data_IF_757988477717
#
_entry.id   IF_757988477717
#
_cell.length_a   1.000
_cell.length_b   1.000
_cell.length_c   1.000
_cell.angle_alpha   90.00
_cell.angle_beta   90.00
_cell.angle_gamma   90.00
#
_symmetry.space_group_name_H-M   'P 1'
#
loop_
_entity.id
_entity.type
_entity.pdbx_description
1 polymer ?
#
# COMPACT_ATOMS: atom_id res chain seq x y z
N UNK A 1 -14.20 -15.36 -3.25
CA UNK A 1 -13.11 -14.53 -2.27
C UNK A 1 -12.60 -13.28 -3.23
N UNK A 2 -12.59 -11.83 -2.68
CA UNK A 2 -11.87 -11.12 -3.39
C UNK A 2 -10.84 -11.02 -2.99
N UNK A 3 -10.06 -10.93 -4.67
CA UNK A 3 -8.62 -10.67 -4.33
C UNK A 3 -7.92 -9.50 -3.46
N UNK A 4 -7.05 -9.20 -2.37
CA UNK A 4 -6.35 -8.87 -1.76
C UNK A 4 -4.94 -8.67 -1.86
N UNK A 5 -4.69 -7.92 -2.07
CA UNK A 5 -2.67 -7.07 -1.54
C UNK A 5 -2.53 -6.82 -0.40
N UNK A 6 -1.87 -7.49 0.14
CA UNK A 6 -1.31 -7.10 1.33
C UNK A 6 0.13 -6.32 1.48
N UNK A 7 0.13 -5.34 1.98
CA UNK A 7 1.30 -4.38 1.92
C UNK A 7 1.89 -4.51 3.23
N UNK A 8 2.91 -4.87 3.76
CA UNK A 8 3.69 -4.63 5.30
C UNK A 8 3.94 -3.42 4.93
N UNK A 9 4.01 -2.56 6.37
CA UNK A 9 4.22 -1.03 6.99
C UNK A 9 5.41 -1.28 7.55
N UNK A 10 6.66 -0.71 7.47
CA UNK A 10 7.57 -0.40 8.42
C UNK A 10 7.74 1.29 8.63
N UNK A 11 7.53 1.66 9.70
CA UNK A 11 7.49 2.96 9.94
C UNK A 11 8.51 3.59 11.29
N UNK A 12 9.07 4.53 11.68
CA UNK A 12 9.50 4.63 12.60
C UNK A 12 8.46 5.53 13.77
N UNK A 13 7.60 6.40 12.69
CA UNK A 13 5.90 7.19 13.46
C UNK A 13 5.11 6.39 12.79
N UNK A 14 4.12 5.73 13.66
CA UNK A 14 2.87 4.86 13.72
C UNK A 14 1.64 6.29 13.26
N UNK A 15 1.95 6.87 14.32
CA UNK A 15 0.39 7.81 14.37
C UNK A 15 0.44 8.12 12.54
N UNK A 16 1.66 9.14 12.38
CA UNK A 16 1.62 9.84 11.39
C UNK A 16 1.46 8.84 9.87
N UNK A 17 2.25 7.92 10.07
CA UNK A 17 2.35 7.15 8.25
C UNK A 17 1.04 6.31 8.19
N UNK A 18 0.63 5.85 9.46
CA UNK A 18 -0.93 5.00 9.93
C UNK A 18 -2.15 6.18 8.85
N UNK A 19 -2.09 7.29 9.91
CA UNK A 19 -2.86 8.77 9.34
C UNK A 19 -2.64 8.89 7.84
N UNK A 20 -1.72 8.85 7.63
CA UNK A 20 -1.24 9.62 6.04
C UNK A 20 -1.38 8.21 5.11
N UNK A 21 -1.29 6.95 5.29
CA UNK A 21 -1.94 5.34 4.49
C UNK A 21 -3.28 5.93 4.37
N UNK A 22 -4.34 5.51 5.51
CA UNK A 22 -5.75 5.64 5.56
C UNK A 22 -6.84 7.00 4.61
N UNK A 23 -5.56 8.38 5.16
CA UNK A 23 -6.41 9.30 4.59
C UNK A 23 -6.09 9.16 3.09
N UNK A 24 -4.90 8.54 2.39
CA UNK A 24 -4.93 8.30 1.19
C UNK A 24 -5.81 7.12 0.73
N UNK A 25 -5.82 6.13 1.09
CA UNK A 25 -6.87 4.86 0.45
C UNK A 25 -8.27 5.53 1.02
N UNK A 26 -8.88 6.46 1.88
CA UNK A 26 -10.27 6.75 1.94
C UNK A 26 -10.14 7.50 1.01
N UNK A 27 -9.59 8.70 0.60
CA UNK A 27 -9.73 9.58 -0.82
C UNK A 27 -9.81 8.81 -1.90
N UNK A 28 -9.08 7.62 -2.09
CA UNK A 28 -9.17 6.48 -3.47
C UNK A 28 -10.57 6.04 -3.34
N UNK A 29 -10.97 5.63 -2.32
CA UNK A 29 -12.11 5.13 -1.75
C UNK A 29 -13.46 5.56 -2.26
N UNK A 30 -13.10 7.18 -1.81
CA UNK A 30 -14.09 7.95 -2.50
C UNK A 30 -14.53 8.23 -3.89
N UNK A 31 -13.06 8.64 -4.16
CA UNK A 31 -12.78 8.63 -5.61
C UNK A 31 -13.37 7.78 -6.57
N UNK A 32 -13.98 6.54 -6.27
CA UNK A 32 -14.14 5.53 -6.99
C UNK A 32 -15.50 4.68 -6.40
N UNK A 33 -16.60 5.46 -5.65
CA UNK A 33 -17.41 5.19 -5.18
C UNK A 33 -17.35 3.52 -4.12
N UNK A 34 -16.12 3.40 -3.81
CA UNK A 34 -15.89 2.13 -2.75
C UNK A 34 -16.06 2.32 -1.18
N UNK A 35 -16.66 1.05 -0.40
CA UNK A 35 -16.54 0.58 0.71
C UNK A 35 -16.15 -0.10 1.55
N UNK A 36 -15.17 0.21 2.44
CA UNK A 36 -14.40 -1.16 3.41
C UNK A 36 -13.45 -1.67 2.41
N UNK A 37 -13.08 -0.92 1.08
CA UNK A 37 -11.91 -2.28 0.54
C UNK A 37 -10.78 -2.04 0.61
N UNK A 38 -10.27 -1.56 1.99
CA UNK A 38 -9.19 -2.10 2.69
C UNK A 38 -9.36 -1.63 3.94
N UNK A 39 -8.14 -2.71 4.98
CA UNK A 39 -7.94 -2.64 6.28
C UNK A 39 -6.93 -2.47 6.59
N UNK A 40 -6.23 -2.09 7.40
CA UNK A 40 -5.24 -1.33 8.64
C UNK A 40 -4.95 -2.26 9.83
N UNK A 41 -3.70 -3.14 9.96
CA UNK A 41 -3.95 -3.97 11.36
C UNK A 41 -3.39 -3.32 12.29
N UNK A 42 -3.81 -3.89 13.68
CA UNK A 42 -2.88 -3.33 14.60
C UNK A 42 -0.98 -3.25 14.17
N UNK A 43 -0.81 -2.19 14.95
CA UNK A 43 0.96 -2.57 14.94
C UNK A 43 1.79 -3.49 15.96
N UNK A 44 2.19 -3.73 15.59
CA UNK A 44 3.34 -4.61 16.32
C UNK A 44 4.87 -3.20 16.74
N UNK A 45 5.41 -3.55 17.61
CA UNK A 45 6.32 -2.82 18.27
C UNK A 45 7.40 -3.14 17.89
N UNK A 46 8.70 -3.02 17.44
CA UNK A 46 9.90 -3.89 17.89
C UNK A 46 11.52 -2.93 16.97
N UNK A 47 12.63 -2.80 17.97
CA UNK A 47 13.87 -2.63 17.81
C UNK A 47 13.94 -0.65 17.17
N UNK A 48 12.26 0.06 17.52
CA UNK A 48 12.51 1.10 17.14
C UNK A 48 11.45 1.33 16.27
N UNK A 49 11.04 0.66 15.57
CA UNK A 49 9.99 0.70 14.38
C UNK A 49 8.60 -0.09 14.57
N UNK A 50 7.40 0.50 13.76
CA UNK A 50 6.59 -0.12 13.78
C UNK A 50 6.14 -1.02 12.86
N UNK A 51 5.73 -2.03 12.74
CA UNK A 51 5.57 -2.89 11.74
C UNK A 51 3.55 -3.54 11.58
N UNK A 52 2.81 -3.38 10.33
CA UNK A 52 1.67 -3.40 10.69
C UNK A 52 1.30 -4.00 9.28
N UNK A 53 0.17 -4.42 8.77
CA UNK A 53 -0.34 -4.55 7.20
C UNK A 53 -1.58 -3.99 6.91
N UNK A 54 -1.65 -3.45 5.35
CA UNK A 54 -2.43 -3.02 4.64
C UNK A 54 -2.75 -3.99 3.74
N UNK A 55 -4.32 -4.16 4.28
CA UNK A 55 -4.99 -5.15 3.37
C UNK A 55 -6.18 -4.47 1.85
N UNK A 56 -5.88 -4.60 0.84
CA UNK A 56 -6.63 -3.76 -0.13
C UNK A 56 -7.15 -4.35 -0.93
N UNK A 57 -8.08 -4.44 -1.06
CA UNK A 57 -9.03 -5.35 -2.28
C UNK A 57 -8.73 -4.95 -4.08
N UNK A 58 -8.02 -6.11 -4.69
CA UNK A 58 -7.68 -5.41 -5.79
C UNK A 58 -8.69 -4.66 -6.93
N UNK A 59 -10.30 -5.01 -6.92
CA UNK A 59 -10.94 -4.65 -7.17
C UNK A 59 -10.58 -2.57 -6.74
N UNK A 60 -10.28 -2.34 -5.83
CA UNK A 60 -10.42 -0.56 -5.51
C UNK A 60 -8.85 -0.44 -6.24
N UNK A 61 -7.87 -1.37 -6.87
CA UNK A 61 -6.65 -0.86 -7.54
C UNK A 61 -6.66 -0.92 -8.98
N UNK A 62 -7.97 -1.41 -8.90
CA UNK A 62 -8.30 -1.65 -10.97
C UNK A 62 -9.26 -0.44 -11.05
N UNK A 63 -9.84 0.06 -9.74
CA UNK A 63 -10.52 1.14 -10.51
C UNK A 63 -9.83 2.20 -10.51
N UNK A 64 -8.82 2.53 -9.39
CA UNK A 64 -7.51 3.08 -9.67
C UNK A 64 -7.56 3.16 -10.88
N UNK A 65 -6.46 1.99 -11.39
CA UNK A 65 -6.06 2.42 -12.89
C UNK A 65 -7.27 2.97 -14.07
N UNK A 66 -7.98 2.38 -14.16
CA UNK A 66 -9.31 2.73 -14.90
C UNK A 66 -9.36 4.21 -15.12
N UNK A 67 -9.55 4.86 -13.54
CA UNK A 67 -9.57 6.49 -13.25
C UNK A 67 -8.34 7.20 -14.08
N UNK A 68 -7.46 6.88 -13.84
CA UNK A 68 -5.95 7.26 -13.96
C UNK A 68 -5.75 7.00 -15.69
N UNK A 69 -5.55 5.70 -16.03
CA UNK A 69 -5.91 5.68 -17.75
C UNK A 69 -4.39 5.27 -17.81
N UNK A 70 -4.10 6.36 -18.82
CA UNK A 70 -2.56 6.37 -19.43
C UNK A 70 -1.39 6.81 -18.07
N UNK A 71 -1.94 7.61 -17.10
CA UNK A 71 -0.83 8.04 -16.49
C UNK A 71 -0.78 7.00 -15.19
N UNK A 72 -1.88 5.72 -15.28
CA UNK A 72 -1.14 4.99 -14.37
C UNK A 72 -0.25 3.89 -14.91
N UNK A 73 -0.34 3.95 -16.40
CA UNK A 73 0.48 3.18 -17.53
C UNK A 73 2.02 3.65 -17.17
N UNK A 74 2.20 4.75 -16.87
CA UNK A 74 3.40 5.76 -16.59
C UNK A 74 4.48 5.36 -15.66
N UNK A 75 3.50 4.60 -14.57
CA UNK A 75 3.99 4.23 -12.95
C UNK A 75 4.47 3.43 -13.06
N UNK A 76 5.88 3.49 -12.12
CA UNK A 76 7.11 2.64 -12.87
C UNK A 76 6.42 1.26 -11.49
N UNK A 77 6.97 -0.20 -12.08
CA UNK A 77 5.90 -1.15 -11.61
C UNK A 77 5.62 -2.47 -12.31
N UNK A 78 6.01 -3.31 -12.47
CA UNK A 78 5.70 -4.88 -13.21
C UNK A 78 4.11 -5.09 -12.56
N UNK A 79 3.08 -4.66 -13.46
CA UNK A 79 1.83 -5.09 -12.83
C UNK A 79 0.89 -4.00 -12.30
N UNK A 80 -0.51 -4.61 -12.25
CA UNK A 80 -1.26 -3.53 -11.74
C UNK A 80 -0.48 -3.67 -9.53
N UNK A 81 -0.41 -4.63 -9.06
CA UNK A 81 0.06 -4.44 -7.39
C UNK A 81 1.15 -3.44 -7.71
N UNK A 82 2.32 -3.63 -8.58
CA UNK A 82 3.02 -3.20 -7.66
C UNK A 82 3.18 -1.69 -8.49
N UNK A 83 2.76 -1.19 -9.12
CA UNK A 83 2.58 0.02 -9.78
C UNK A 83 1.64 0.80 -8.84
N UNK A 84 0.87 0.10 -8.22
CA UNK A 84 -0.55 0.37 -6.87
C UNK A 84 0.79 0.65 -6.00
N UNK A 85 1.74 0.17 -5.18
CA UNK A 85 2.48 0.11 -4.53
C UNK A 85 3.41 1.41 -4.33
N UNK A 86 3.85 1.29 -6.13
CA UNK A 86 4.49 2.66 -5.92
C UNK A 86 3.82 3.90 -5.88
N UNK A 87 2.34 3.75 -6.82
CA UNK A 87 2.05 4.80 -6.47
C UNK A 87 1.63 5.54 -4.95
N UNK A 88 1.40 4.41 -4.34
CA UNK A 88 1.09 4.52 -2.59
C UNK A 88 2.36 5.29 -2.01
N UNK A 89 3.36 4.78 -2.08
CA UNK A 89 4.39 5.51 -1.76
C UNK A 89 4.97 6.71 -2.37
N UNK A 90 4.35 6.74 -3.11
CA UNK A 90 4.75 8.67 -3.70
C UNK A 90 3.66 9.52 -2.55
N UNK A 91 2.55 8.90 -2.56
CA UNK A 91 1.54 9.63 -1.83
C UNK A 91 2.15 9.91 -0.78
N UNK A 92 2.78 8.58 0.26
CA UNK A 92 2.70 9.07 1.72
C UNK A 92 3.86 9.64 1.92
N UNK A 93 5.07 9.45 0.98
CA UNK A 93 7.16 9.67 0.57
C UNK A 93 6.71 11.40 0.67
N UNK A 94 5.52 11.91 0.30
CA UNK A 94 5.81 13.29 0.48
C UNK A 94 5.51 14.17 1.67
N UNK A 95 5.56 13.58 2.88
CA UNK A 95 5.61 13.80 4.23
C UNK A 95 7.11 13.55 5.25
N UNK A 96 8.43 13.46 4.08
CA UNK A 96 9.74 12.95 5.41
C UNK A 96 9.14 12.44 6.60
N UNK A 97 8.75 11.07 6.04
CA UNK A 97 8.46 9.67 6.77
C UNK A 97 9.50 8.70 6.28
N UNK A 98 9.94 8.08 7.54
CA UNK A 98 11.03 6.94 7.39
C UNK A 98 9.63 5.81 7.38
N UNK A 99 9.35 5.12 6.11
CA UNK A 99 8.74 4.41 5.95
C UNK A 99 9.24 3.01 4.71
N UNK A 100 9.03 2.34 5.13
CA UNK A 100 8.86 1.04 3.79
C UNK A 100 7.84 0.32 4.02
N UNK A 101 7.33 0.42 1.92
CA UNK A 101 5.79 -0.33 1.90
C UNK A 101 6.39 -1.56 1.37
N UNK A 102 6.17 -2.36 1.47
CA UNK A 102 6.46 -4.00 0.72
C UNK A 102 5.29 -4.95 0.27
N UNK A 103 5.42 -5.55 -0.98
CA UNK A 103 4.35 -6.32 -0.67
C UNK A 103 4.43 -7.89 -0.13
N UNK A 104 3.26 -8.56 0.39
CA UNK A 104 3.86 -9.71 1.52
C UNK A 104 4.26 -11.00 0.74
N UNK A 105 4.29 -11.46 -0.35
CA UNK A 105 4.36 -12.19 -1.45
C UNK A 105 6.11 -12.14 -1.81
N UNK A 106 7.04 -10.60 -1.76
CA UNK A 106 8.04 -10.40 -1.86
C UNK A 106 8.96 -10.74 -0.61
N UNK A 107 8.40 -10.40 0.57
CA UNK A 107 9.13 -11.30 1.93
C UNK A 107 8.73 -12.52 2.08
N UNK A 108 8.25 -13.11 1.42
CA UNK A 108 8.02 -14.35 1.38
C UNK A 108 9.35 -15.37 0.17
N UNK A 109 9.23 -15.07 -0.85
CA UNK A 109 10.21 -15.17 -2.12
C UNK A 109 12.06 -14.84 -1.61
N UNK A 110 11.96 -13.61 -1.08
CA UNK A 110 13.39 -12.67 -0.26
C UNK A 110 13.68 -13.81 0.87
N UNK A 111 12.94 -14.45 1.39
CA UNK A 111 13.37 -15.23 2.66
C UNK A 111 13.74 -16.93 2.37
N UNK A 112 13.62 -17.15 0.74
CA UNK A 112 14.32 -17.72 0.27
C UNK A 112 15.63 -17.99 -0.18
N UNK A 113 15.87 -16.19 -0.90
CA UNK A 113 17.04 -16.06 -1.48
C UNK A 113 16.91 -16.57 -3.07
N UNK A 114 15.89 -16.43 -3.88
CA UNK A 114 15.96 -16.50 -5.38
C UNK A 114 15.88 -15.36 -6.04
N UNK A 115 17.20 -14.72 -6.64
CA UNK A 115 17.18 -13.71 -7.27
C UNK A 115 17.83 -14.41 -8.59
#
# INVERSE_FOLDING_TARGET
MEERININVSATDYESTSKAIISTLRNLEQMVHGENDFIVTDSEFAFGWHFYVVCVNKSLVRKLSEQMGPDFERIKGNGLDRKFLTWLREKVSQKNLKVKLAIKEEMESSKYGIF
#
